data_IF_177307922236
#
_entry.id   IF_177307922236
#
_cell.length_a   1.000
_cell.length_b   1.000
_cell.length_c   1.000
_cell.angle_alpha   90.00
_cell.angle_beta   90.00
_cell.angle_gamma   90.00
#
_symmetry.space_group_name_H-M   'P 1'
#
loop_
_entity.id
_entity.type
_entity.pdbx_description
1 polymer ?
#
# COMPACT_ATOMS: atom_id res chain seq x y z
N UNK A 1 56.70 29.60 15.16
CA UNK A 1 55.46 29.20 15.42
C UNK A 1 55.31 28.36 14.34
N UNK A 2 55.49 27.05 13.77
CA UNK A 2 54.89 26.33 12.62
C UNK A 2 54.79 25.30 13.07
N UNK A 3 52.92 25.55 12.35
CA UNK A 3 51.87 24.32 12.80
C UNK A 3 52.04 23.36 11.81
N UNK A 4 53.08 22.01 12.44
CA UNK A 4 53.08 21.01 11.09
C UNK A 4 51.78 20.67 11.22
N UNK A 5 51.19 19.94 9.81
CA UNK A 5 49.59 19.68 9.08
C UNK A 5 49.83 18.20 9.66
N UNK A 6 48.57 17.79 10.45
CA UNK A 6 48.51 16.45 10.99
C UNK A 6 47.61 16.02 9.26
N UNK A 7 48.30 15.15 8.87
CA UNK A 7 47.46 14.33 7.53
C UNK A 7 46.47 13.01 8.72
N UNK A 8 45.13 13.29 7.67
CA UNK A 8 44.10 12.49 7.99
C UNK A 8 44.43 11.42 7.42
N UNK A 9 44.98 10.13 8.14
CA UNK A 9 45.16 8.96 7.41
C UNK A 9 43.89 8.00 7.23
N UNK A 10 43.74 7.97 5.79
CA UNK A 10 42.64 7.13 5.50
C UNK A 10 42.33 5.65 5.78
N UNK A 11 41.35 5.07 6.73
CA UNK A 11 41.08 3.51 6.70
C UNK A 11 41.29 3.20 5.67
N UNK A 12 42.68 2.06 5.59
CA UNK A 12 42.31 1.14 4.54
C UNK A 12 41.38 0.00 4.97
N UNK A 13 39.97 -0.07 3.94
CA UNK A 13 39.36 -1.46 4.44
C UNK A 13 39.86 -2.52 3.88
N UNK A 14 40.84 -3.01 4.86
CA UNK A 14 41.36 -4.48 4.93
C UNK A 14 39.84 -5.64 4.36
N UNK A 15 39.71 -6.19 3.11
CA UNK A 15 38.83 -6.81 3.19
C UNK A 15 39.34 -8.57 3.47
N UNK A 16 38.92 -8.94 4.40
CA UNK A 16 38.54 -10.67 5.21
C UNK A 16 38.66 -11.14 4.06
N UNK A 17 40.03 -12.20 4.12
CA UNK A 17 39.94 -13.52 3.09
C UNK A 17 38.73 -13.93 3.30
N UNK A 18 38.14 -14.37 4.40
CA UNK A 18 36.97 -14.64 4.13
C UNK A 18 35.81 -14.08 3.38
N UNK A 19 35.69 -12.80 3.38
CA UNK A 19 34.60 -11.94 2.48
C UNK A 19 34.22 -12.14 1.12
N UNK A 20 35.57 -12.66 0.36
CA UNK A 20 36.12 -12.77 -0.59
C UNK A 20 35.40 -14.51 -1.33
N UNK A 21 35.19 -15.36 -0.51
CA UNK A 21 34.92 -16.44 -0.17
C UNK A 21 33.17 -17.00 -0.33
N UNK A 22 32.58 -15.76 0.83
CA UNK A 22 31.65 -16.00 1.32
C UNK A 22 30.58 -15.07 -0.03
N UNK A 23 31.16 -14.07 -0.88
CA UNK A 23 30.76 -13.62 -2.00
C UNK A 23 30.91 -14.52 -3.45
N UNK A 24 31.58 -15.26 -3.68
CA UNK A 24 31.99 -16.56 -4.68
C UNK A 24 30.85 -17.55 -3.92
N UNK A 25 30.39 -17.90 -2.70
CA UNK A 25 29.32 -18.55 -2.68
C UNK A 25 28.30 -18.09 -3.03
N UNK A 26 28.08 -16.93 -2.45
CA UNK A 26 26.74 -16.31 -2.46
C UNK A 26 26.38 -15.90 -4.72
N UNK A 27 27.38 -15.56 -5.02
CA UNK A 27 27.31 -15.43 -6.68
C UNK A 27 26.58 -17.02 -7.32
N UNK A 28 28.01 -17.51 -6.88
CA UNK A 28 27.96 -18.95 -7.22
C UNK A 28 26.59 -19.71 -6.69
N UNK A 29 25.84 -19.32 -5.92
CA UNK A 29 24.89 -20.41 -5.26
C UNK A 29 23.49 -19.62 -6.54
N UNK A 30 23.27 -18.12 -6.74
CA UNK A 30 22.73 -17.52 -7.94
C UNK A 30 22.81 -17.56 -8.97
N UNK A 31 24.37 -17.89 -9.37
CA UNK A 31 24.46 -18.58 -10.89
C UNK A 31 23.71 -20.06 -11.17
N UNK A 32 24.18 -21.13 -10.26
CA UNK A 32 23.36 -22.64 -10.21
C UNK A 32 21.62 -22.45 -9.97
N UNK A 33 21.03 -21.68 -8.73
CA UNK A 33 20.02 -21.36 -9.27
C UNK A 33 19.32 -20.64 -10.33
N UNK A 34 19.71 -20.02 -10.82
CA UNK A 34 19.73 -19.37 -12.30
C UNK A 34 19.42 -20.37 -13.48
N UNK A 35 20.54 -21.06 -13.65
CA UNK A 35 20.72 -22.38 -14.47
C UNK A 35 20.24 -23.27 -14.37
N UNK A 36 19.68 -23.94 -13.02
CA UNK A 36 18.59 -24.75 -13.11
C UNK A 36 17.13 -24.05 -12.79
N UNK A 37 16.43 -22.66 -13.07
CA UNK A 37 15.81 -21.74 -13.59
C UNK A 37 15.38 -22.23 -15.22
N UNK A 38 16.31 -21.62 -15.82
CA UNK A 38 16.93 -22.02 -17.39
C UNK A 38 16.23 -23.26 -18.21
N UNK A 39 17.18 -24.48 -17.09
CA UNK A 39 17.14 -25.71 -16.96
C UNK A 39 15.78 -26.44 -17.20
N UNK A 40 15.20 -26.06 -15.92
CA UNK A 40 13.24 -26.35 -15.64
C UNK A 40 12.54 -26.01 -16.92
N UNK A 41 12.82 -24.67 -17.58
CA UNK A 41 11.90 -23.62 -18.35
C UNK A 41 12.18 -24.05 -19.37
N UNK A 42 12.81 -25.13 -19.55
CA UNK A 42 13.27 -25.63 -21.03
C UNK A 42 12.75 -27.20 -21.31
N UNK A 43 12.89 -27.97 -20.20
CA UNK A 43 12.15 -29.00 -20.17
C UNK A 43 11.02 -29.51 -19.61
N UNK A 44 10.45 -28.42 -19.44
CA UNK A 44 8.46 -28.57 -18.38
C UNK A 44 8.31 -26.71 -18.86
N UNK A 45 6.86 -27.18 -19.16
CA UNK A 45 6.15 -25.83 -19.32
C UNK A 45 5.79 -25.28 -18.19
N UNK A 46 5.64 -23.90 -18.44
CA UNK A 46 5.53 -23.36 -17.12
C UNK A 46 4.06 -23.46 -16.29
N UNK A 47 3.70 -23.79 -15.04
CA UNK A 47 2.25 -24.20 -14.74
C UNK A 47 1.65 -22.81 -14.54
N UNK A 48 2.06 -21.95 -14.71
CA UNK A 48 1.44 -20.99 -14.40
C UNK A 48 1.07 -19.97 -16.03
N UNK A 49 -0.06 -20.05 -15.02
CA UNK A 49 -1.53 -19.04 -16.10
C UNK A 49 -2.06 -18.00 -15.84
N UNK A 50 -1.67 -17.36 -14.60
CA UNK A 50 -1.96 -15.95 -14.27
C UNK A 50 -1.24 -14.97 -15.57
N UNK A 51 -0.61 -15.01 -16.10
CA UNK A 51 0.27 -14.18 -17.38
C UNK A 51 -1.11 -14.13 -18.66
N UNK A 52 -1.59 -15.47 -18.55
CA UNK A 52 -2.35 -15.42 -19.94
C UNK A 52 -3.46 -15.14 -20.00
N UNK A 53 -3.97 -14.56 -18.09
CA UNK A 53 -5.47 -14.35 -17.90
C UNK A 53 -5.67 -12.44 -17.82
N UNK A 54 -6.17 -11.92 -19.13
CA UNK A 54 -5.79 -10.41 -18.90
C UNK A 54 -7.59 -10.35 -19.19
N UNK A 55 -8.35 -10.44 -18.87
CA UNK A 55 -9.94 -10.05 -18.75
C UNK A 55 -9.98 -8.41 -18.93
N UNK A 56 -11.01 -7.69 -20.06
CA UNK A 56 -11.12 -6.35 -19.61
C UNK A 56 -11.82 -6.24 -18.31
N UNK A 57 -11.75 -4.85 -17.37
CA UNK A 57 -12.25 -4.51 -16.28
C UNK A 57 -13.49 -5.04 -15.91
N UNK A 58 -14.24 -5.43 -15.10
CA UNK A 58 -15.75 -5.61 -15.05
C UNK A 58 -16.78 -4.45 -15.15
N UNK A 59 -15.89 -3.07 -15.11
CA UNK A 59 -16.69 -1.69 -15.16
C UNK A 59 -16.53 -0.86 -16.29
N UNK A 60 -16.24 -2.12 -17.89
CA UNK A 60 -16.28 -1.73 -19.10
C UNK A 60 -17.13 -2.34 -19.63
N UNK A 61 -18.30 -2.59 -19.30
CA UNK A 61 -19.35 -2.51 -19.84
C UNK A 61 -20.17 -1.39 -20.92
N UNK A 62 -20.25 -1.80 -21.95
CA UNK A 62 -20.33 -0.74 -23.27
C UNK A 62 -19.38 0.23 -24.19
N UNK A 63 -18.46 0.03 -24.43
CA UNK A 63 -18.04 0.65 -25.98
C UNK A 63 -17.25 -0.15 -26.21
N UNK A 64 -18.17 -0.91 -27.49
CA UNK A 64 -17.36 -1.41 -28.11
C UNK A 64 -17.41 -0.49 -29.57
N UNK A 65 -15.61 0.13 -29.70
CA UNK A 65 -15.17 1.33 -30.03
C UNK A 65 -14.08 1.11 -30.12
N UNK A 66 -13.23 0.51 -30.58
CA UNK A 66 -11.60 0.54 -30.95
C UNK A 66 -10.98 1.05 -29.91
N UNK A 67 -10.15 -0.41 -29.75
CA UNK A 67 -9.11 -0.15 -28.97
C UNK A 67 -7.83 0.30 -29.55
N UNK A 68 -7.51 1.36 -29.20
CA UNK A 68 -6.00 1.87 -29.32
C UNK A 68 -5.30 0.91 -28.65
N UNK A 69 -4.48 0.10 -29.62
CA UNK A 69 -3.00 -0.29 -29.47
C UNK A 69 -2.21 -0.02 -28.93
N UNK A 70 -2.40 0.43 -27.90
CA UNK A 70 -0.95 1.37 -27.12
C UNK A 70 0.57 0.11 -27.60
N UNK A 71 1.01 1.24 -28.83
CA UNK A 71 2.51 0.37 -29.34
C UNK A 71 3.37 0.35 -27.65
N UNK A 72 3.58 -0.76 -27.59
CA UNK A 72 4.69 -1.44 -26.77
C UNK A 72 6.30 -1.16 -26.91
N UNK A 73 6.69 0.34 -26.50
CA UNK A 73 8.01 0.95 -27.08
C UNK A 73 9.16 -0.30 -27.03
N UNK A 74 8.89 -1.70 -26.61
CA UNK A 74 9.97 -2.39 -26.92
C UNK A 74 9.12 -3.97 -26.78
N UNK A 75 8.51 -4.51 -28.11
CA UNK A 75 8.29 -5.61 -28.18
C UNK A 75 8.89 -6.70 -27.82
N UNK A 76 10.17 -6.74 -28.37
CA UNK A 76 10.66 -7.87 -27.43
C UNK A 76 11.27 -8.32 -26.49
N UNK A 77 11.75 -6.94 -26.02
CA UNK A 77 12.04 -7.27 -24.52
C UNK A 77 10.82 -7.61 -23.61
N UNK A 78 9.59 -7.04 -23.90
CA UNK A 78 8.14 -7.22 -23.39
C UNK A 78 8.17 -8.56 -23.21
N UNK A 79 8.24 -9.48 -24.69
CA UNK A 79 7.75 -11.33 -24.62
C UNK A 79 8.96 -11.84 -23.58
N UNK A 80 10.03 -11.35 -23.12
CA UNK A 80 11.24 -12.28 -22.44
C UNK A 80 11.04 -11.95 -20.91
N UNK A 81 10.93 -10.87 -20.97
CA UNK A 81 10.18 -10.33 -19.69
C UNK A 81 8.64 -10.71 -18.97
N UNK A 82 8.24 -10.81 -20.14
CA UNK A 82 6.74 -11.00 -19.73
C UNK A 82 6.62 -12.77 -19.12
N UNK A 83 7.29 -13.35 -19.84
CA UNK A 83 7.46 -14.89 -19.27
C UNK A 83 8.34 -15.47 -17.70
N UNK A 84 9.25 -14.41 -17.67
CA UNK A 84 10.05 -14.06 -16.66
C UNK A 84 9.23 -13.47 -15.43
N UNK A 85 8.22 -12.31 -15.43
CA UNK A 85 7.56 -11.77 -13.99
C UNK A 85 6.02 -12.33 -14.19
N UNK A 86 5.87 -13.50 -13.24
CA UNK A 86 4.88 -14.32 -12.99
C UNK A 86 4.12 -14.55 -11.39
N UNK A 87 3.38 -14.32 -11.42
CA UNK A 87 2.21 -14.22 -9.98
C UNK A 87 2.37 -12.44 -9.51
N UNK A 88 2.85 -12.91 -8.66
CA UNK A 88 1.88 -11.03 -7.68
C UNK A 88 2.17 -10.00 -8.12
N UNK A 89 3.16 -9.48 -9.17
CA UNK A 89 2.85 -8.35 -10.29
C UNK A 89 1.91 -8.36 -11.57
N UNK A 90 1.00 -9.06 -12.21
CA UNK A 90 -0.13 -9.57 -12.73
C UNK A 90 -1.20 -9.11 -11.54
N UNK A 91 -1.31 -9.58 -10.57
CA UNK A 91 -2.00 -8.93 -9.09
C UNK A 91 -1.53 -7.69 -9.28
N UNK A 92 -0.33 -6.92 -8.63
CA UNK A 92 -0.83 -5.46 -8.87
C UNK A 92 -0.64 -4.83 -9.77
N UNK A 93 -0.79 -5.21 -10.86
CA UNK A 93 -0.79 -4.62 -12.22
C UNK A 93 -2.40 -4.18 -12.54
N UNK A 94 -2.87 -5.74 -12.52
CA UNK A 94 -4.46 -5.63 -12.03
C UNK A 94 -5.20 -4.26 -11.38
N UNK A 95 -4.49 -4.87 -10.01
CA UNK A 95 -5.39 -3.82 -9.21
C UNK A 95 -4.85 -2.71 -9.44
N UNK A 96 -4.03 -2.22 -9.95
CA UNK A 96 -3.55 -0.93 -10.37
C UNK A 96 -4.12 -0.24 -11.23
N UNK A 97 -5.01 -1.19 -12.39
CA UNK A 97 -5.65 -0.62 -13.66
C UNK A 97 -7.34 -0.80 -13.28
N UNK A 98 -7.34 -2.24 -12.49
CA UNK A 98 -9.13 -2.38 -12.52
C UNK A 98 -9.71 -2.02 -11.26
N UNK A 99 -8.79 -2.28 -9.82
CA UNK A 99 -9.21 -2.39 -8.70
C UNK A 99 -9.20 -3.84 -8.13
N UNK A 100 -9.76 -4.02 -6.63
CA UNK A 100 -10.36 -4.90 -6.39
C UNK A 100 -10.97 -5.52 -6.50
N UNK A 101 -11.32 -6.28 -7.54
CA UNK A 101 -12.40 -7.13 -8.46
C UNK A 101 -12.71 -8.39 -8.09
N UNK A 102 -11.83 -9.36 -7.73
CA UNK A 102 -11.54 -10.65 -6.99
C UNK A 102 -11.76 -10.89 -5.58
N UNK A 103 -11.51 -11.87 -4.85
CA UNK A 103 -11.89 -12.20 -3.49
C UNK A 103 -10.25 -12.13 -3.33
N UNK A 104 -9.65 -12.89 -4.42
CA UNK A 104 -8.02 -13.54 -4.12
C UNK A 104 -7.25 -12.34 -4.28
N UNK A 105 -7.95 -10.98 -4.75
CA UNK A 105 -7.05 -9.54 -5.00
C UNK A 105 -6.92 -9.26 -3.28
N UNK A 106 -7.59 -9.21 -2.27
CA UNK A 106 -7.78 -8.45 -1.52
C UNK A 106 -6.76 -9.05 -0.14
N UNK A 107 -5.52 -10.27 -0.72
CA UNK A 107 -4.99 -10.62 -0.31
C UNK A 107 -3.81 -9.95 -0.38
N UNK A 108 -3.60 -8.73 -1.48
CA UNK A 108 -2.48 -8.11 -1.53
C UNK A 108 -2.93 -6.06 -1.24
N UNK A 109 -1.93 -6.03 -0.27
CA UNK A 109 -1.78 -4.22 0.27
C UNK A 109 -1.98 -3.56 -0.58
N UNK A 110 -2.83 -2.55 -0.47
CA UNK A 110 -3.17 -1.61 -1.22
C UNK A 110 -2.46 -0.53 -1.85
N UNK A 111 -1.24 -0.62 -0.95
CA UNK A 111 0.38 0.82 -1.04
C UNK A 111 0.82 0.20 -2.39
N UNK A 112 1.46 -0.79 -2.57
CA UNK A 112 1.98 -0.67 -3.74
C UNK A 112 1.10 -0.96 -4.87
N UNK A 113 -0.25 -1.48 -5.58
CA UNK A 113 -1.10 -0.75 -6.71
C UNK A 113 -1.07 0.80 -6.29
N UNK A 114 -1.48 1.41 -5.25
CA UNK A 114 -1.93 3.02 -5.47
C UNK A 114 -0.28 3.57 -6.19
N UNK A 115 0.55 3.37 -5.49
CA UNK A 115 2.28 3.67 -5.98
C UNK A 115 2.46 3.29 -6.99
N UNK A 116 1.69 2.43 -7.81
CA UNK A 116 1.91 1.98 -8.98
C UNK A 116 0.64 2.70 -10.12
N UNK A 117 -0.32 2.78 -9.55
CA UNK A 117 -1.17 3.75 -10.49
C UNK A 117 -0.70 5.70 -10.40
N UNK A 118 -0.09 5.66 -9.40
CA UNK A 118 0.14 7.23 -8.67
C UNK A 118 1.45 7.61 -9.66
N UNK A 119 2.75 6.46 -10.04
CA UNK A 119 3.76 6.97 -10.89
C UNK A 119 3.68 6.99 -12.12
N UNK A 120 2.30 5.77 -12.56
CA UNK A 120 2.32 5.13 -14.15
C UNK A 120 1.53 6.64 -14.33
N UNK A 121 0.24 6.64 -13.96
CA UNK A 121 -0.32 8.15 -14.25
C UNK A 121 0.48 9.69 -14.28
N UNK A 122 1.94 10.09 -13.26
CA UNK A 122 2.91 10.76 -13.44
C UNK A 122 3.96 11.09 -14.63
N UNK A 123 3.72 9.32 -14.92
CA UNK A 123 4.92 9.48 -16.08
C UNK A 123 4.10 9.63 -17.36
N UNK A 124 2.88 9.28 -17.57
CA UNK A 124 2.17 9.47 -18.50
C UNK A 124 1.84 10.74 -19.00
N UNK A 125 1.21 11.93 -17.78
CA UNK A 125 1.04 13.08 -18.03
C UNK A 125 2.69 13.60 -18.31
N UNK A 126 3.62 13.01 -17.93
CA UNK A 126 5.11 13.81 -18.46
C UNK A 126 5.61 13.51 -19.70
N UNK A 127 5.31 12.69 -20.43
CA UNK A 127 5.34 12.06 -21.32
C UNK A 127 4.67 12.75 -22.51
N UNK A 128 3.03 12.81 -22.56
CA UNK A 128 2.71 13.55 -23.11
C UNK A 128 2.71 14.76 -23.08
N UNK A 129 2.55 15.32 -22.12
CA UNK A 129 3.34 17.21 -21.89
C UNK A 129 4.35 17.59 -21.70
N UNK A 130 5.37 16.77 -21.83
CA UNK A 130 6.93 17.55 -21.58
C UNK A 130 7.75 17.21 -22.53
N UNK A 131 7.41 15.94 -23.11
CA UNK A 131 8.55 14.95 -23.74
C UNK A 131 8.11 15.62 -25.17
N UNK A 132 9.45 15.96 -25.54
CA UNK A 132 9.54 16.58 -27.20
C UNK A 132 9.17 17.98 -27.33
N UNK A 133 9.11 18.85 -26.20
CA UNK A 133 9.04 20.02 -26.39
C UNK A 133 10.27 20.86 -26.27
N UNK A 134 10.84 22.28 -26.56
CA UNK A 134 11.56 22.59 -26.44
C UNK A 134 12.29 23.29 -24.65
N UNK A 135 12.95 23.67 -24.22
CA UNK A 135 13.41 23.97 -23.11
C UNK A 135 12.68 25.59 -22.80
N UNK A 136 12.57 26.31 -24.08
CA UNK A 136 12.06 27.71 -23.41
C UNK A 136 10.30 27.80 -23.57
N UNK A 137 9.96 26.62 -24.17
CA UNK A 137 8.21 26.11 -24.11
C UNK A 137 7.66 25.50 -23.22
N UNK A 138 8.59 24.46 -22.75
CA UNK A 138 7.72 23.53 -21.29
C UNK A 138 7.46 24.99 -20.43
N UNK A 139 6.10 24.12 -19.77
CA UNK A 139 5.62 24.56 -18.78
C UNK A 139 6.01 24.26 -17.07
N UNK A 140 6.36 25.24 -16.38
CA UNK A 140 7.14 25.33 -14.86
C UNK A 140 7.33 23.96 -14.75
N UNK A 141 6.19 22.95 -14.29
CA UNK A 141 5.92 21.91 -13.59
C UNK A 141 7.40 20.78 -14.28
N UNK A 142 7.23 21.10 -15.81
CA UNK A 142 8.08 19.98 -16.17
C UNK A 142 9.77 19.96 -15.94
N UNK A 143 9.92 21.64 -15.86
CA UNK A 143 11.37 22.16 -15.73
C UNK A 143 11.36 21.80 -13.99
N UNK A 144 10.76 21.11 -13.00
CA UNK A 144 11.14 21.04 -11.67
C UNK A 144 11.34 19.73 -10.96
N UNK A 145 12.09 19.88 -10.16
CA UNK A 145 13.28 18.67 -9.61
C UNK A 145 12.32 17.81 -9.86
N UNK A 146 10.88 17.78 -9.59
CA UNK A 146 9.57 16.61 -9.02
C UNK A 146 8.75 17.18 -10.22
N UNK A 147 8.37 16.39 -11.67
CA UNK A 147 7.38 17.13 -12.28
C UNK A 147 6.07 16.39 -11.77
N UNK A 148 5.70 17.22 -10.91
CA UNK A 148 4.26 16.25 -9.90
C UNK A 148 3.23 17.48 -10.77
N UNK A 149 2.67 16.81 -11.27
CA UNK A 149 1.19 17.86 -12.37
C UNK A 149 0.13 18.50 -11.57
N UNK A 150 -0.24 17.38 -10.33
CA UNK A 150 -1.39 17.36 -9.49
C UNK A 150 -0.66 18.09 -8.66
N UNK A 151 0.22 18.66 -7.59
CA UNK A 151 0.86 19.70 -7.23
C UNK A 151 0.63 20.82 -7.73
N UNK A 152 1.25 21.23 -8.75
CA UNK A 152 1.31 22.24 -10.03
C UNK A 152 -0.21 22.81 -10.10
N UNK A 153 -1.03 21.72 -10.43
CA UNK A 153 -3.14 22.50 -10.97
C UNK A 153 -3.19 22.47 -9.28
N UNK A 154 -3.27 22.06 -8.54
CA UNK A 154 -3.79 22.21 -6.98
C UNK A 154 -3.30 23.96 -6.57
N UNK A 155 -1.91 24.23 -7.03
CA UNK A 155 -1.51 25.04 -6.60
C UNK A 155 -1.92 26.56 -7.37
N UNK A 156 -1.89 26.26 -8.82
CA UNK A 156 -1.98 27.18 -9.26
C UNK A 156 -3.27 27.92 -9.84
N UNK A 157 -4.24 26.98 -10.40
CA UNK A 157 -4.96 26.82 -10.84
C UNK A 157 -6.41 26.95 -9.26
N UNK A 158 -5.93 25.86 -8.33
CA UNK A 158 -7.18 26.12 -7.68
C UNK A 158 -6.88 26.65 -6.29
N UNK A 159 -5.76 27.36 -6.24
CA UNK A 159 -5.28 27.91 -5.22
C UNK A 159 -4.90 27.59 -4.08
N UNK A 160 -5.06 25.72 -3.72
CA UNK A 160 -4.60 24.64 -2.41
C UNK A 160 -3.51 24.67 -2.24
N UNK A 161 -2.60 25.25 -0.86
CA UNK A 161 -1.73 25.25 -0.48
C UNK A 161 -1.73 25.27 1.11
N UNK A 162 -0.24 25.09 1.53
CA UNK A 162 -0.44 25.20 3.07
C UNK A 162 -0.89 26.50 3.59
N UNK A 163 -1.74 26.14 4.88
CA UNK A 163 -2.61 27.37 5.52
C UNK A 163 -3.20 28.31 4.38
N UNK A 164 -3.75 28.27 2.57
CA UNK A 164 -4.21 28.83 2.29
C UNK A 164 -5.51 29.43 2.13
N UNK A 165 -6.50 28.17 2.69
CA UNK A 165 -7.32 28.12 3.26
C UNK A 165 -8.24 29.00 4.48
N UNK A 166 -7.58 28.84 5.24
CA UNK A 166 -7.49 29.65 6.60
C UNK A 166 -7.58 31.07 5.97
N UNK A 167 -8.70 31.59 5.50
CA UNK A 167 -9.30 32.93 5.06
C UNK A 167 -9.69 33.39 5.91
N UNK A 168 -9.67 34.84 6.88
CA UNK A 168 -10.31 35.67 7.56
C UNK A 168 -12.02 35.35 7.18
N UNK A 169 -12.11 35.86 5.89
CA UNK A 169 -13.70 35.55 5.70
C UNK A 169 -13.61 34.58 5.17
N UNK A 170 -13.15 33.16 5.37
CA UNK A 170 -14.08 31.86 6.11
C UNK A 170 -14.55 31.71 7.56
N UNK A 171 -14.10 32.40 7.98
CA UNK A 171 -14.40 32.31 9.30
C UNK A 171 -16.12 31.71 10.20
N UNK A 172 -16.94 32.33 9.14
CA UNK A 172 -18.29 32.14 9.68
C UNK A 172 -18.15 30.44 9.10
N UNK A 173 -18.02 29.82 8.19
CA UNK A 173 -17.94 28.55 7.67
C UNK A 173 -17.32 27.36 8.69
N UNK A 174 -15.96 28.20 9.41
CA UNK A 174 -15.45 27.28 10.47
C UNK A 174 -16.52 27.14 11.76
N UNK A 175 -17.08 28.75 12.11
CA UNK A 175 -18.06 29.13 12.79
C UNK A 175 -19.15 27.65 13.13
N UNK A 176 -19.67 27.45 11.76
CA UNK A 176 -20.90 26.83 11.42
C UNK A 176 -20.25 25.43 11.47
N UNK A 177 -19.11 24.77 11.56
CA UNK A 177 -18.87 23.58 11.50
C UNK A 177 -18.17 23.56 13.01
N UNK A 178 -17.91 24.05 14.11
CA UNK A 178 -17.32 24.66 15.09
C UNK A 178 -17.97 23.21 16.56
N UNK A 179 -19.18 23.15 16.12
CA UNK A 179 -19.90 21.94 17.26
C UNK A 179 -19.02 20.48 16.98
N UNK A 180 -19.02 19.92 15.53
CA UNK A 180 -18.77 19.03 15.36
C UNK A 180 -17.51 18.97 15.18
N UNK A 181 -16.79 19.71 14.95
CA UNK A 181 -15.02 19.95 15.14
C UNK A 181 -14.69 19.87 16.71
N UNK A 182 -15.51 20.63 17.53
CA UNK A 182 -15.11 20.40 19.06
C UNK A 182 -15.28 19.15 19.61
N UNK A 183 -16.58 18.21 19.41
CA UNK A 183 -16.90 16.59 19.38
C UNK A 183 -15.99 16.15 18.99
N UNK A 184 -15.29 16.00 17.71
CA UNK A 184 -13.88 15.30 17.28
C UNK A 184 -13.34 15.65 18.09
N UNK A 185 -12.49 16.94 18.48
CA UNK A 185 -10.82 16.83 18.67
C UNK A 185 -11.78 16.80 20.60
N UNK A 186 -12.67 16.68 21.32
CA UNK A 186 -12.69 16.11 22.77
C UNK A 186 -12.41 14.51 22.25
N UNK A 187 -13.15 13.70 21.42
CA UNK A 187 -12.94 12.53 21.22
C UNK A 187 -11.70 11.87 21.11
N UNK A 188 -10.66 13.15 20.14
CA UNK A 188 -9.67 12.49 20.02
C UNK A 188 -8.80 13.25 21.59
N UNK A 189 -9.00 13.74 22.21
CA UNK A 189 -8.38 14.15 23.08
C UNK A 189 -8.53 13.19 24.41
N UNK A 190 -10.08 12.90 24.42
CA UNK A 190 -9.80 12.03 25.24
C UNK A 190 -9.12 10.01 24.96
N UNK A 191 -9.55 9.90 23.57
CA UNK A 191 -8.90 8.64 23.50
C UNK A 191 -7.25 8.90 23.84
N UNK A 192 -6.66 9.50 23.47
CA UNK A 192 -4.84 10.10 23.36
C UNK A 192 -4.95 9.44 25.41
N UNK A 193 -5.68 10.33 25.93
CA UNK A 193 -5.54 10.63 27.31
C UNK A 193 -5.65 8.86 27.47
N UNK A 194 -6.57 8.12 26.98
CA UNK A 194 -6.95 6.66 27.63
C UNK A 194 -6.38 5.62 27.48
N UNK A 195 -5.58 6.03 25.93
CA UNK A 195 -4.94 5.11 25.33
C UNK A 195 -3.73 5.11 24.80
N UNK A 196 -2.56 6.24 25.35
CA UNK A 196 -1.43 7.05 24.65
C UNK A 196 -0.51 6.14 24.09
N UNK A 197 -0.53 4.72 24.29
CA UNK A 197 0.43 4.03 23.96
C UNK A 197 0.29 3.32 22.88
N UNK A 198 -1.48 3.52 22.47
CA UNK A 198 -2.28 3.12 21.44
C UNK A 198 -2.24 4.07 20.40
N UNK A 199 -2.35 4.93 21.02
CA UNK A 199 -2.01 5.89 19.75
C UNK A 199 -0.91 6.35 19.37
N UNK A 200 0.19 6.20 20.47
CA UNK A 200 1.69 6.32 19.97
C UNK A 200 2.72 5.26 18.81
N UNK A 201 1.69 4.00 19.23
CA UNK A 201 1.90 2.86 18.42
C UNK A 201 1.25 2.52 17.58
N UNK A 202 0.48 3.80 16.83
CA UNK A 202 -0.50 4.11 15.68
C UNK A 202 -1.44 2.78 15.60
N UNK A 203 -1.60 1.59 16.19
CA UNK A 203 -2.24 0.04 16.68
C UNK A 203 -1.25 -1.41 16.12
N UNK A 204 -0.09 -0.91 15.78
CA UNK A 204 0.71 -1.58 15.42
C UNK A 204 1.48 -2.55 16.45
N UNK A 205 1.30 -1.90 18.04
CA UNK A 205 1.83 -2.78 18.99
C UNK A 205 0.83 -3.47 19.91
N UNK A 206 -0.70 -2.95 19.65
CA UNK A 206 -1.61 -3.40 20.03
C UNK A 206 -1.69 -4.88 20.31
N UNK A 207 -0.57 -5.97 20.46
CA UNK A 207 -0.83 -7.49 20.04
C UNK A 207 -0.83 -7.61 21.89
N UNK A 208 -0.36 -6.99 22.76
CA UNK A 208 -0.96 -7.90 24.13
C UNK A 208 -2.06 -7.20 25.12
N UNK A 209 -2.61 -6.05 25.03
CA UNK A 209 -3.65 -5.69 25.97
C UNK A 209 -4.89 -5.81 25.50
N UNK A 210 -5.41 -6.26 24.02
CA UNK A 210 -6.79 -6.74 23.47
C UNK A 210 -6.87 -8.25 23.92
N UNK A 211 -6.00 -9.36 24.56
CA UNK A 211 -6.40 -10.01 25.21
C UNK A 211 -6.69 -9.87 26.41
N UNK A 212 -6.56 -9.23 26.97
CA UNK A 212 -6.77 -9.48 28.91
C UNK A 212 -8.30 -8.29 28.81
N UNK A 213 -8.49 -7.66 27.80
CA UNK A 213 -10.14 -7.18 27.42
C UNK A 213 -11.26 -8.53 26.88
N UNK A 214 -10.39 -9.48 26.23
CA UNK A 214 -11.70 -9.85 25.84
C UNK A 214 -11.67 -11.27 27.10
N UNK A 215 -10.54 -11.28 27.92
CA UNK A 215 -10.51 -12.38 28.73
C UNK A 215 -10.75 -11.85 30.25
N UNK A 216 -11.58 -11.22 30.77
CA UNK A 216 -12.08 -11.19 32.15
C UNK A 216 -13.63 -11.57 32.63
N UNK A 217 -14.10 -12.11 33.00
CA UNK A 217 -15.17 -12.55 32.82
C UNK A 217 -15.51 -11.93 34.23
N UNK A 218 -16.56 -10.64 33.99
CA UNK A 218 -17.26 -10.03 34.99
C UNK A 218 -18.80 -10.35 34.64
N UNK A 219 -19.28 -11.34 34.80
CA UNK A 219 -20.64 -11.78 34.95
C UNK A 219 -20.68 -12.89 36.12
N UNK A 220 -20.09 -13.14 36.98
CA UNK A 220 -19.95 -14.57 37.95
C UNK A 220 -19.59 -14.20 39.38
N UNK A 221 -20.58 -13.26 39.49
CA UNK A 221 -21.07 -13.51 41.40
C UNK A 221 -22.62 -12.96 41.61
N UNK A 222 -23.09 -13.63 41.62
CA UNK A 222 -24.53 -13.76 42.35
C UNK A 222 -25.42 -15.16 42.70
N UNK A 223 -24.38 -15.64 43.87
CA UNK A 223 -25.15 -16.98 44.71
C UNK A 223 -25.39 -16.38 45.45
N UNK A 224 -27.23 -17.56 45.94
CA UNK A 224 -27.88 -16.82 47.22
C UNK A 224 -28.91 -17.79 47.25
N UNK A 225 -28.43 -19.16 47.70
CA UNK A 225 -29.11 -20.04 48.68
C UNK A 225 -30.31 -21.38 47.89
N UNK A 226 -29.82 -22.53 48.19
CA UNK A 226 -31.28 -22.93 47.84
C UNK A 226 -32.48 -23.83 48.72
N UNK A 227 -33.28 -23.73 48.05
CA UNK A 227 -34.74 -24.20 48.62
C UNK A 227 -34.96 -25.78 48.16
N UNK A 228 -34.84 -26.45 48.46
CA UNK A 228 -35.60 -27.76 47.76
C UNK A 228 -37.27 -27.90 48.78
N UNK A 229 -38.01 -28.22 47.62
CA UNK A 229 -38.85 -29.29 47.84
C UNK A 229 -40.22 -29.03 46.91
N UNK A 230 -40.24 -30.17 46.14
CA UNK A 230 -41.62 -30.69 46.25
C UNK A 230 -42.91 -29.96 45.76
N UNK A 231 -43.52 -30.97 44.55
CA UNK A 231 -44.62 -30.66 44.12
C UNK A 231 -45.53 -30.03 43.24
N UNK A 232 -45.69 -30.04 41.78
CA UNK A 232 -46.83 -30.69 41.46
C UNK A 232 -47.18 -30.29 39.93
N UNK A 233 -47.49 -31.63 39.54
CA UNK A 233 -48.18 -31.84 39.13
C UNK A 233 -48.46 -31.67 37.24
N UNK A 234 -48.18 -32.00 36.38
CA UNK A 234 -49.08 -32.42 34.98
C UNK A 234 -49.27 -31.51 33.37
N UNK A 235 -49.80 -31.90 32.73
CA UNK A 235 -50.52 -31.70 31.20
C UNK A 235 -49.52 -30.80 30.56
N UNK A 236 -48.94 -31.35 29.27
CA UNK A 236 -49.69 -30.90 28.04
C UNK A 236 -48.89 -31.29 27.23
N UNK A 237 -49.25 -32.73 26.45
CA UNK A 237 -48.71 -33.18 25.24
C UNK A 237 -49.03 -31.97 24.41
N UNK A 238 -48.81 -32.49 22.85
CA UNK A 238 -49.12 -32.01 21.45
C UNK A 238 -48.95 -30.95 20.66
N UNK A 239 -48.29 -30.39 20.03
CA UNK A 239 -48.66 -29.78 18.43
C UNK A 239 -46.96 -29.81 17.79
N UNK A 240 -47.00 -31.32 17.03
CA UNK A 240 -47.10 -30.90 15.74
C UNK A 240 -46.08 -29.69 14.72
N UNK A 241 -45.10 -30.20 14.35
CA UNK A 241 -45.06 -31.02 12.52
C UNK A 241 -45.40 -30.04 11.60
#
# INVERSE_FOLDING_TARGET
>A
MTLKSVAATTPHRRSCPYTRRLLLYAVASRVFVLTLIIIWRSLVSPYDTSASINPPCLTSSTDSGNRHRSSVLLPSVGSVIENSIVWDSVYFIRIAECGYEYEQTYAFLPLLPLCISFLSKTAFGYFNICMGRSAAEMRPWCKARLPLLYNYIQSHYWGVGFLRYFRVKQLPNFLLASPILSVAFCSIVYYVKLWPEVFLSLGLGASSLQKEFVGSPLSKTAEGQPITDGLLENDSSNLLQ
#
